data_IF_401462912029
#
_entry.id   IF_401462912029
#
_cell.length_a   1.000
_cell.length_b   1.000
_cell.length_c   1.000
_cell.angle_alpha   90.00
_cell.angle_beta   90.00
_cell.angle_gamma   90.00
#
_symmetry.space_group_name_H-M   'P 1'
#
loop_
_entity.id
_entity.type
_entity.pdbx_description
1 polymer ?
#
# COMPACT_ATOMS: atom_id res chain seq x y z
N UNK A 1 -12.14 -57.97 -27.66
CA UNK A 1 -11.54 -56.64 -28.29
C UNK A 1 -11.99 -55.41 -27.47
N UNK A 2 -10.67 -54.95 -27.10
CA UNK A 2 -10.69 -53.95 -26.65
C UNK A 2 -11.93 -53.62 -25.83
N UNK A 3 -11.99 -52.62 -24.30
CA UNK A 3 -10.89 -51.98 -23.23
C UNK A 3 -10.48 -50.59 -23.60
N UNK A 4 -11.48 -49.94 -22.91
CA UNK A 4 -11.69 -48.05 -23.03
C UNK A 4 -11.89 -47.56 -21.93
N UNK A 5 -10.96 -47.22 -21.61
CA UNK A 5 -10.42 -46.96 -19.91
C UNK A 5 -11.41 -45.64 -19.43
N UNK A 6 -11.81 -45.68 -18.36
CA UNK A 6 -12.39 -44.20 -17.56
C UNK A 6 -10.84 -44.17 -16.72
N UNK A 7 -10.90 -42.83 -17.33
CA UNK A 7 -9.47 -42.42 -16.38
C UNK A 7 -10.18 -41.15 -15.57
N UNK A 8 -10.26 -41.74 -14.42
CA UNK A 8 -10.84 -40.52 -13.05
C UNK A 8 -9.28 -40.00 -12.81
N UNK A 9 -9.74 -38.66 -13.39
CA UNK A 9 -7.94 -37.73 -12.94
C UNK A 9 -9.28 -36.47 -11.62
N UNK A 10 -8.63 -37.06 -10.62
CA UNK A 10 -8.89 -35.58 -9.54
C UNK A 10 -8.29 -34.87 -9.31
N UNK A 11 -8.30 -33.53 -9.61
CA UNK A 11 -7.61 -32.65 -9.32
C UNK A 11 -8.75 -31.69 -9.18
N UNK A 12 -9.05 -30.92 -8.10
CA UNK A 12 -10.32 -29.45 -7.99
C UNK A 12 -11.32 -29.33 -8.75
N UNK A 13 -11.91 -29.49 -8.64
CA UNK A 13 -13.26 -28.81 -8.25
C UNK A 13 -14.21 -28.01 -9.48
N UNK A 14 -13.87 -27.93 -10.62
CA UNK A 14 -14.06 -27.81 -11.99
C UNK A 14 -15.28 -28.56 -12.57
N UNK A 15 -16.45 -28.75 -12.54
CA UNK A 15 -17.87 -29.22 -13.30
C UNK A 15 -18.13 -28.17 -14.10
N UNK A 16 -17.48 -28.38 -15.06
CA UNK A 16 -17.55 -28.05 -17.01
C UNK A 16 -19.09 -28.63 -17.27
N UNK A 17 -20.50 -28.69 -17.15
CA UNK A 17 -21.39 -28.77 -17.65
C UNK A 17 -21.65 -28.31 -18.88
N UNK A 18 -21.19 -29.25 -19.78
CA UNK A 18 -21.24 -28.44 -21.19
C UNK A 18 -23.07 -29.14 -21.97
N UNK A 19 -23.82 -28.19 -21.79
CA UNK A 19 -25.25 -27.97 -22.35
C UNK A 19 -24.89 -27.84 -23.73
N UNK A 20 -25.50 -28.39 -24.82
CA UNK A 20 -25.46 -28.28 -26.11
C UNK A 20 -26.69 -27.11 -26.84
N UNK A 21 -26.50 -26.36 -27.45
CA UNK A 21 -27.63 -25.52 -28.05
C UNK A 21 -28.73 -24.37 -27.31
N UNK A 22 -28.15 -23.09 -27.15
CA UNK A 22 -28.94 -22.28 -28.28
C UNK A 22 -29.59 -21.20 -26.82
N UNK A 23 -28.77 -20.59 -26.16
CA UNK A 23 -29.34 -19.16 -25.63
C UNK A 23 -27.56 -18.21 -25.13
N UNK A 24 -27.79 -17.18 -25.17
CA UNK A 24 -26.61 -16.23 -24.55
C UNK A 24 -26.23 -16.37 -23.67
N UNK A 25 -24.90 -17.13 -23.07
CA UNK A 25 -24.76 -17.48 -21.73
C UNK A 25 -23.67 -16.71 -21.79
N UNK A 26 -23.92 -15.46 -20.69
CA UNK A 26 -22.56 -14.97 -19.94
C UNK A 26 -21.92 -16.22 -19.15
N UNK A 27 -20.85 -15.92 -19.85
CA UNK A 27 -19.77 -16.12 -19.02
C UNK A 27 -19.48 -15.42 -17.90
N UNK A 28 -19.82 -15.59 -16.56
CA UNK A 28 -18.87 -14.70 -15.48
C UNK A 28 -17.62 -15.67 -15.15
N UNK A 29 -16.30 -14.43 -15.06
CA UNK A 29 -15.51 -15.27 -14.97
C UNK A 29 -15.26 -14.34 -13.49
N UNK A 30 -15.23 -15.62 -12.45
CA UNK A 30 -14.37 -15.49 -11.07
C UNK A 30 -13.08 -15.26 -10.98
N UNK A 31 -12.59 -13.55 -11.72
CA UNK A 31 -11.41 -13.74 -11.71
C UNK A 31 -10.72 -12.48 -12.23
N UNK A 32 -10.97 -11.70 -11.98
CA UNK A 32 -10.63 -10.27 -12.52
C UNK A 32 -11.02 -9.07 -11.43
N UNK A 33 -10.78 -9.12 -10.53
CA UNK A 33 -10.93 -8.04 -9.48
C UNK A 33 -10.13 -6.94 -10.18
N UNK A 34 -10.94 -6.22 -11.24
CA UNK A 34 -10.40 -4.46 -11.57
C UNK A 34 -10.58 -3.63 -10.16
N UNK A 35 -9.59 -3.54 -10.02
CA UNK A 35 -9.06 -1.96 -9.37
C UNK A 35 -9.61 -1.07 -10.23
N UNK A 36 -11.04 -0.99 -10.35
CA UNK A 36 -11.78 0.27 -11.26
C UNK A 36 -12.86 0.99 -10.28
N UNK A 37 -12.17 2.42 -9.85
CA UNK A 37 -12.86 3.29 -9.42
C UNK A 37 -14.08 3.24 -8.88
N UNK A 38 -14.54 2.77 -7.82
CA UNK A 38 -15.82 3.22 -7.31
C UNK A 38 -16.34 4.40 -6.74
N UNK A 39 -16.90 5.08 -8.06
CA UNK A 39 -17.41 6.22 -7.68
C UNK A 39 -19.36 5.75 -6.62
N UNK A 40 -18.66 6.48 -5.69
CA UNK A 40 -20.10 6.61 -4.56
C UNK A 40 -21.66 7.28 -5.58
N UNK A 41 -22.14 6.48 -6.59
CA UNK A 41 -23.61 6.96 -6.70
C UNK A 41 -24.85 7.33 -5.82
N UNK A 42 -24.08 8.11 -4.69
CA UNK A 42 -25.31 8.53 -4.24
C UNK A 42 -25.76 9.88 -4.48
N UNK A 43 -26.75 9.77 -4.98
CA UNK A 43 -27.62 10.96 -5.68
C UNK A 43 -27.88 11.73 -4.65
N UNK A 44 -27.30 12.71 -4.30
CA UNK A 44 -27.36 14.52 -4.07
C UNK A 44 -26.07 15.03 -4.29
N UNK A 45 -26.77 16.15 -4.98
CA UNK A 45 -25.59 17.58 -4.98
C UNK A 45 -24.39 17.30 -6.39
N UNK A 46 -24.89 17.48 -7.56
CA UNK A 46 -23.97 17.47 -9.06
C UNK A 46 -23.17 18.03 -9.15
N UNK A 47 -23.41 19.67 -8.39
CA UNK A 47 -22.68 20.65 -8.77
C UNK A 47 -21.41 20.35 -7.91
N UNK A 48 -21.80 20.69 -6.52
CA UNK A 48 -20.46 20.99 -5.57
C UNK A 48 -19.27 19.58 -5.49
N UNK A 49 -20.54 18.14 -5.74
CA UNK A 49 -19.32 17.03 -6.05
C UNK A 49 -18.54 17.31 -7.47
N UNK A 50 -19.07 17.66 -8.87
CA UNK A 50 -18.53 17.87 -9.85
C UNK A 50 -17.10 18.88 -9.88
N UNK A 51 -17.24 19.87 -9.24
CA UNK A 51 -16.56 21.13 -8.88
C UNK A 51 -15.22 20.02 -7.67
N UNK A 52 -15.57 19.42 -6.76
CA UNK A 52 -14.42 18.84 -5.87
C UNK A 52 -13.69 17.77 -6.73
N UNK A 53 -14.37 16.69 -7.60
CA UNK A 53 -13.62 15.80 -8.46
C UNK A 53 -12.66 16.37 -9.33
N UNK A 54 -13.04 17.83 -9.95
CA UNK A 54 -12.07 18.82 -10.97
C UNK A 54 -11.19 19.14 -10.45
N UNK A 55 -11.13 19.55 -8.57
CA UNK A 55 -10.14 20.28 -8.18
C UNK A 55 -9.20 18.77 -7.67
N UNK A 56 -9.66 17.75 -7.15
CA UNK A 56 -8.95 16.53 -7.02
C UNK A 56 -8.26 16.04 -8.54
N UNK A 57 -8.73 16.22 -9.79
CA UNK A 57 -8.15 15.83 -10.90
C UNK A 57 -6.80 17.21 -11.28
N UNK A 58 -7.15 17.83 -10.52
CA UNK A 58 -6.15 19.48 -10.93
C UNK A 58 -5.10 18.98 -10.25
N UNK A 59 -4.89 18.64 -8.62
CA UNK A 59 -4.13 18.09 -7.67
C UNK A 59 -3.31 16.59 -8.04
N UNK A 60 -3.85 15.87 -9.06
CA UNK A 60 -3.66 14.48 -9.11
C UNK A 60 -2.28 14.47 -10.19
N UNK A 61 -2.71 15.60 -11.37
CA UNK A 61 -1.68 15.91 -12.42
C UNK A 61 -0.25 16.05 -12.28
N UNK A 62 0.01 17.16 -11.11
CA UNK A 62 1.10 17.26 -11.01
C UNK A 62 1.85 16.30 -10.51
N UNK A 63 1.60 15.41 -9.52
CA UNK A 63 1.70 14.19 -8.46
C UNK A 63 1.86 12.84 -9.69
N UNK A 64 1.23 12.81 -10.54
CA UNK A 64 0.94 11.62 -11.55
C UNK A 64 2.31 11.77 -12.55
N UNK A 65 2.08 13.19 -12.88
CA UNK A 65 3.18 13.80 -13.79
C UNK A 65 5.01 13.40 -13.42
N UNK A 66 4.74 13.55 -12.08
CA UNK A 66 5.98 13.52 -11.16
C UNK A 66 6.54 12.13 -11.19
N UNK A 67 5.50 11.21 -10.76
CA UNK A 67 5.69 9.82 -11.13
C UNK A 67 5.47 8.81 -12.11
N UNK A 68 4.49 9.82 -13.26
CA UNK A 68 5.45 9.06 -14.76
C UNK A 68 7.22 9.54 -14.90
N UNK A 69 7.42 10.36 -14.57
CA UNK A 69 8.90 10.81 -14.90
C UNK A 69 9.98 10.06 -13.94
N UNK A 70 9.55 9.40 -12.87
CA UNK A 70 10.32 8.81 -12.24
C UNK A 70 10.28 7.06 -12.26
N UNK A 71 9.21 6.63 -12.21
CA UNK A 71 8.76 5.28 -12.55
C UNK A 71 8.91 4.94 -13.90
N UNK A 72 9.75 4.26 -14.64
CA UNK A 72 9.11 3.65 -15.78
C UNK A 72 8.26 2.37 -16.05
N UNK A 73 7.54 3.02 -17.20
CA UNK A 73 5.65 2.92 -17.39
C UNK A 73 6.71 1.30 -18.17
N UNK A 74 5.77 0.60 -18.07
CA UNK A 74 5.93 -1.12 -18.81
C UNK A 74 5.03 -1.36 -19.90
N UNK A 75 3.83 -0.74 -19.77
CA UNK A 75 2.90 -0.62 -20.58
C UNK A 75 3.30 -0.30 -22.25
N UNK A 76 2.85 -0.99 -23.71
CA UNK A 76 3.14 -0.47 -24.69
C UNK A 76 2.32 0.75 -25.36
N UNK A 77 1.11 0.38 -24.27
CA UNK A 77 0.02 1.53 -25.21
C UNK A 77 0.54 3.01 -24.47
N UNK A 78 0.93 2.93 -23.55
CA UNK A 78 0.96 4.50 -22.71
C UNK A 78 2.26 5.51 -22.57
N UNK A 79 3.47 4.51 -23.92
CA UNK A 79 4.41 4.77 -24.04
C UNK A 79 4.96 5.68 -24.76
N UNK A 80 6.00 6.79 -24.27
CA UNK A 80 6.08 8.13 -24.53
C UNK A 80 7.66 8.20 -24.28
N UNK A 81 8.75 9.19 -25.39
CA UNK A 81 9.95 9.07 -25.61
C UNK A 81 10.79 9.95 -24.55
N UNK A 82 9.64 10.56 -24.19
CA UNK A 82 10.36 12.40 -23.34
C UNK A 82 10.39 11.39 -21.76
N UNK A 83 9.29 10.31 -21.13
CA UNK A 83 9.27 9.95 -20.00
C UNK A 83 10.34 8.87 -19.69
N UNK A 84 10.58 7.67 -20.88
CA UNK A 84 11.57 7.28 -21.07
C UNK A 84 12.96 7.91 -20.66
N UNK A 85 13.08 9.00 -21.48
CA UNK A 85 14.74 9.64 -21.28
C UNK A 85 15.07 10.21 -19.92
N UNK A 86 13.61 10.86 -19.33
CA UNK A 86 13.26 11.53 -17.85
C UNK A 86 13.78 10.42 -17.11
N UNK A 87 13.13 9.08 -17.11
CA UNK A 87 13.14 8.39 -16.39
C UNK A 87 14.65 7.23 -16.20
N UNK A 88 15.57 7.58 -17.38
CA UNK A 88 16.92 7.01 -17.66
C UNK A 88 17.97 8.25 -16.82
N UNK A 89 17.52 9.24 -16.62
CA UNK A 89 18.31 10.57 -16.08
C UNK A 89 18.04 10.94 -14.70
N UNK A 90 16.75 10.34 -14.07
CA UNK A 90 15.80 10.98 -12.72
C UNK A 90 16.06 9.47 -12.07
N UNK A 91 16.06 8.46 -12.25
CA UNK A 91 16.50 6.88 -11.82
C UNK A 91 17.53 6.92 -10.99
N UNK A 92 18.24 6.49 -11.05
CA UNK A 92 20.53 7.07 -10.69
C UNK A 92 19.83 8.22 -9.36
N UNK A 93 19.43 9.44 -10.25
CA UNK A 93 19.57 10.51 -8.96
C UNK A 93 18.52 10.39 -7.70
N UNK A 94 17.59 9.54 -8.20
CA UNK A 94 16.42 9.19 -6.82
C UNK A 94 17.15 7.85 -6.03
N UNK A 95 17.71 7.13 -6.84
CA UNK A 95 18.24 5.81 -6.04
C UNK A 95 19.35 6.32 -5.23
N UNK A 96 20.31 7.16 -5.68
CA UNK A 96 21.26 7.78 -4.87
C UNK A 96 20.92 9.00 -3.99
N UNK A 97 19.91 9.68 -3.62
CA UNK A 97 18.97 10.19 -2.92
C UNK A 97 18.48 9.30 -2.06
N UNK A 98 17.98 7.81 -2.12
CA UNK A 98 17.32 6.97 -1.27
C UNK A 98 18.40 6.51 -0.57
N UNK A 99 19.88 6.12 -1.05
CA UNK A 99 21.04 5.48 -0.57
C UNK A 99 21.75 6.29 0.13
N UNK A 100 21.31 7.70 0.57
CA UNK A 100 21.52 8.70 1.53
C UNK A 100 21.79 8.23 2.70
N UNK A 101 21.17 7.06 3.50
CA UNK A 101 21.74 6.46 4.02
C UNK A 101 22.94 5.58 4.72
N UNK A 102 23.65 5.20 3.35
CA UNK A 102 24.79 4.65 3.18
C UNK A 102 25.49 4.96 2.63
N UNK A 103 25.64 6.52 1.90
CA UNK A 103 26.87 7.80 1.62
C UNK A 103 26.17 8.64 1.79
N UNK A 104 27.27 9.11 2.30
CA UNK A 104 26.65 11.23 2.43
C UNK A 104 26.91 11.47 1.39
N UNK A 105 25.82 12.35 0.52
CA UNK A 105 25.73 13.20 -0.73
C UNK A 105 27.09 13.94 -0.54
N UNK A 106 28.05 14.59 0.31
CA UNK A 106 29.11 15.22 -0.01
C UNK A 106 30.86 14.01 0.21
N UNK A 107 30.37 13.16 0.07
CA UNK A 107 31.65 12.22 -0.55
C UNK A 107 32.56 13.02 -1.42
N UNK A 108 33.91 13.10 -1.09
CA UNK A 108 34.78 13.78 -2.25
C UNK A 108 34.68 12.66 -3.43
N UNK A 109 34.35 12.79 -4.52
CA UNK A 109 34.93 11.62 -5.28
C UNK A 109 36.96 11.97 -5.78
N UNK A 110 37.48 11.40 -4.87
CA UNK A 110 39.09 11.29 -4.80
C UNK A 110 39.82 10.64 -6.14
N UNK A 111 38.64 9.31 -6.77
CA UNK A 111 39.59 8.65 -7.15
C UNK A 111 39.74 8.62 -8.94
N UNK A 112 38.86 10.25 -9.32
CA UNK A 112 39.42 10.21 -10.66
C UNK A 112 40.02 10.94 -11.17
N UNK A 113 39.95 12.60 -10.42
CA UNK A 113 41.22 13.52 -10.67
C UNK A 113 41.22 14.25 -9.42
N UNK A 114 42.65 14.49 -8.87
CA UNK A 114 43.85 14.52 -7.64
C UNK A 114 43.19 15.92 -7.22
N UNK A 115 42.83 16.98 -8.23
CA UNK A 115 42.20 18.24 -7.41
C UNK A 115 40.67 19.12 -7.58
N UNK A 116 40.21 18.42 -7.93
CA UNK A 116 38.62 18.42 -8.18
C UNK A 116 37.65 17.64 -6.90
N UNK A 117 37.38 18.45 -5.56
CA UNK A 117 36.07 18.22 -4.92
C UNK A 117 35.25 18.54 -5.23
N UNK A 118 34.39 17.67 -6.40
CA UNK A 118 32.80 17.36 -6.63
C UNK A 118 32.60 16.37 -5.95
N UNK A 119 30.97 17.31 -5.55
CA UNK A 119 29.87 16.34 -4.38
C UNK A 119 29.41 15.03 -5.84
N UNK A 120 28.65 13.95 -5.00
CA UNK A 120 29.20 12.67 -6.01
C UNK A 120 27.66 13.07 -6.57
N UNK A 121 26.59 13.69 -6.19
CA UNK A 121 25.56 13.70 -6.66
C UNK A 121 25.72 14.36 -8.58
N UNK A 122 26.26 15.28 -8.53
CA UNK A 122 27.04 15.73 -9.74
C UNK A 122 27.17 15.19 -10.70
N UNK A 123 28.17 14.11 -10.32
CA UNK A 123 28.89 13.12 -11.28
C UNK A 123 27.64 12.23 -11.84
N UNK A 124 27.28 12.08 -10.93
CA UNK A 124 26.02 11.24 -11.21
C UNK A 124 24.97 11.70 -12.25
N UNK A 125 24.72 13.21 -11.89
CA UNK A 125 23.90 13.49 -12.88
C UNK A 125 24.57 13.78 -13.95
N UNK A 126 25.85 14.17 -13.81
CA UNK A 126 25.94 13.93 -15.40
C UNK A 126 26.20 12.99 -16.37
N UNK A 127 26.55 11.80 -15.43
CA UNK A 127 26.64 10.12 -15.83
C UNK A 127 25.34 9.84 -16.59
N UNK A 128 24.19 10.28 -15.64
CA UNK A 128 22.80 9.88 -15.96
C UNK A 128 22.40 10.56 -17.10
N UNK A 129 22.39 11.97 -17.21
CA UNK A 129 22.15 12.94 -18.20
C UNK A 129 22.70 12.46 -19.42
N UNK A 130 24.17 12.33 -19.36
CA UNK A 130 24.88 11.77 -20.72
C UNK A 130 24.53 10.71 -21.29
N UNK A 131 24.04 9.54 -20.39
CA UNK A 131 23.53 8.19 -20.79
C UNK A 131 21.53 8.16 -21.37
N UNK A 132 21.20 8.98 -21.16
CA UNK A 132 19.83 9.46 -21.34
C UNK A 132 19.62 10.11 -22.57
N UNK A 133 20.59 11.22 -22.67
CA UNK A 133 21.11 11.45 -24.28
C UNK A 133 21.06 10.49 -25.00
N UNK A 134 21.95 9.72 -24.91
CA UNK A 134 22.38 8.70 -25.56
C UNK A 134 21.25 7.77 -25.92
N UNK A 135 20.73 6.91 -24.85
CA UNK A 135 19.12 6.52 -25.28
C UNK A 135 18.44 7.16 -25.92
N UNK A 136 17.93 8.17 -25.73
CA UNK A 136 16.89 9.24 -26.36
C UNK A 136 16.72 9.21 -27.86
N UNK A 137 18.69 8.99 -27.98
CA UNK A 137 19.02 9.36 -29.89
C UNK A 137 19.11 8.13 -30.19
N UNK A 138 19.08 6.43 -29.55
CA UNK A 138 19.29 5.19 -30.23
C UNK A 138 18.12 4.82 -29.95
N UNK A 139 17.08 4.37 -28.88
CA UNK A 139 15.92 4.13 -28.98
C UNK A 139 14.97 4.48 -29.81
N UNK A 140 14.91 4.24 -30.81
CA UNK A 140 13.53 5.02 -32.13
C UNK A 140 12.34 4.19 -31.63
N UNK A 141 12.15 2.62 -31.55
CA UNK A 141 10.99 1.83 -31.52
C UNK A 141 10.55 1.37 -29.75
N UNK A 142 9.24 0.92 -29.45
CA UNK A 142 9.21 0.74 -28.22
C UNK A 142 9.94 -0.88 -28.03
N UNK A 143 10.48 -1.04 -26.83
CA UNK A 143 10.93 -2.18 -26.44
C UNK A 143 10.30 -3.18 -26.50
N UNK A 144 10.18 -4.56 -27.41
CA UNK A 144 9.27 -5.48 -27.65
C UNK A 144 9.09 -6.66 -26.68
N UNK A 145 10.25 -6.48 -25.32
CA UNK A 145 10.06 -7.32 -24.66
C UNK A 145 10.04 -6.44 -23.72
N UNK A 146 9.09 -7.27 -22.22
CA UNK A 146 9.75 -7.01 -20.58
C UNK A 146 10.94 -7.35 -20.34
N UNK A 147 11.46 -6.33 -20.72
CA UNK A 147 13.30 -5.81 -19.56
C UNK A 147 13.02 -6.19 -18.28
N UNK A 148 13.38 -7.28 -17.79
CA UNK A 148 13.25 -7.84 -16.31
C UNK A 148 14.24 -6.45 -15.42
N UNK A 149 15.24 -5.78 -15.97
CA UNK A 149 15.77 -4.77 -15.05
C UNK A 149 14.86 -3.72 -14.74
N UNK A 150 13.95 -3.16 -16.16
CA UNK A 150 12.87 -2.19 -16.39
C UNK A 150 12.04 -2.10 -15.04
N UNK A 151 11.18 -3.23 -15.08
CA UNK A 151 10.19 -3.77 -14.29
C UNK A 151 11.05 -3.64 -12.52
N UNK A 152 12.20 -4.28 -12.36
CA UNK A 152 12.89 -4.24 -11.31
C UNK A 152 12.80 -2.62 -10.49
N UNK A 153 13.68 -2.10 -11.38
CA UNK A 153 13.76 -0.66 -11.03
C UNK A 153 12.50 0.25 -10.76
N UNK A 154 11.50 -0.13 -11.82
CA UNK A 154 10.56 0.47 -11.36
C UNK A 154 9.22 0.03 -10.30
N UNK A 155 9.95 -1.15 -9.40
CA UNK A 155 9.58 -1.80 -8.39
C UNK A 155 10.52 -1.04 -7.03
N UNK A 156 11.72 -0.65 -7.08
CA UNK A 156 12.59 -0.09 -6.29
C UNK A 156 12.18 1.44 -6.34
N UNK A 157 12.11 1.96 -7.19
CA UNK A 157 11.25 3.38 -7.63
C UNK A 157 9.92 4.00 -6.61
N UNK A 158 8.88 3.25 -6.99
CA UNK A 158 7.46 2.56 -6.41
C UNK A 158 7.80 2.57 -5.08
N UNK A 159 8.84 1.48 -4.06
CA UNK A 159 9.00 1.74 -2.78
C UNK A 159 9.70 3.18 -2.48
N UNK A 160 10.23 3.66 -3.34
CA UNK A 160 10.86 5.08 -2.58
C UNK A 160 10.03 5.86 -2.91
N UNK A 161 9.49 6.06 -3.66
CA UNK A 161 8.31 7.09 -3.40
C UNK A 161 7.04 6.75 -2.47
N UNK A 162 6.92 5.97 -2.10
CA UNK A 162 5.90 5.19 -1.18
C UNK A 162 6.37 6.00 0.29
N UNK A 163 8.03 5.56 0.81
CA UNK A 163 8.58 5.47 1.63
C UNK A 163 8.75 7.40 2.01
N UNK A 164 8.78 7.92 0.76
CA UNK A 164 9.07 9.78 1.18
C UNK A 164 7.67 10.35 1.28
N UNK A 165 6.29 9.59 0.64
CA UNK A 165 5.44 10.39 0.84
C UNK A 165 4.68 9.97 2.37
N UNK A 166 4.61 8.58 2.28
CA UNK A 166 4.84 8.22 3.90
C UNK A 166 5.82 9.27 5.00
N UNK A 167 6.81 9.72 4.83
CA UNK A 167 7.38 10.31 5.41
C UNK A 167 7.17 12.08 6.00
N UNK A 168 6.70 12.67 4.61
CA UNK A 168 6.16 13.61 4.65
C UNK A 168 4.27 13.85 5.23
N UNK A 169 4.04 12.58 4.85
CA UNK A 169 2.49 12.46 5.61
C UNK A 169 2.75 12.73 7.28
N UNK A 170 3.62 11.77 7.68
CA UNK A 170 4.45 12.00 8.95
C UNK A 170 4.62 12.57 9.78
N UNK A 171 5.40 13.68 8.67
CA UNK A 171 5.69 15.18 9.07
C UNK A 171 4.54 15.81 9.61
N UNK A 172 3.60 15.85 8.08
CA UNK A 172 2.44 16.78 8.77
C UNK A 172 1.61 16.06 9.47
N UNK A 173 1.42 15.19 10.24
CA UNK A 173 0.67 14.84 11.18
C UNK A 173 0.95 14.96 12.29
N UNK A 174 2.82 14.92 12.35
CA UNK A 174 2.76 15.38 13.86
C UNK A 174 3.31 16.98 13.52
N UNK A 175 2.79 17.64 12.96
CA UNK A 175 2.61 19.34 12.78
C UNK A 175 1.74 19.79 13.21
N UNK A 176 0.19 18.19 12.25
CA UNK A 176 -1.41 18.83 13.05
C UNK A 176 -1.44 18.35 14.88
N UNK A 177 -0.23 17.40 15.42
CA UNK A 177 0.14 17.14 17.03
C UNK A 177 0.18 18.13 17.89
N UNK A 178 1.35 18.90 16.98
CA UNK A 178 1.69 20.31 17.77
C UNK A 178 0.16 21.71 17.73
N UNK A 179 -0.55 21.58 16.22
CA UNK A 179 -1.69 22.52 16.49
C UNK A 179 -2.90 22.30 17.59
N UNK A 180 -2.96 20.72 17.33
CA UNK A 180 -3.68 20.46 18.19
C UNK A 180 -3.68 19.67 19.71
N UNK A 181 -2.44 20.30 20.18
CA UNK A 181 -1.70 20.16 21.19
C UNK A 181 -1.81 18.39 21.83
N UNK A 182 -1.89 17.13 21.00
CA UNK A 182 -2.24 15.91 21.02
C UNK A 182 -0.80 14.84 20.85
N UNK A 183 -0.42 14.02 21.39
CA UNK A 183 1.19 13.04 21.05
C UNK A 183 0.81 12.94 19.68
N UNK A 184 1.87 12.40 19.35
CA UNK A 184 1.65 11.67 17.50
C UNK A 184 0.94 10.47 17.64
N UNK A 185 1.44 9.85 18.58
CA UNK A 185 0.79 8.27 19.06
C UNK A 185 -0.52 8.27 18.71
N UNK A 186 -1.26 9.26 19.54
CA UNK A 186 -2.87 9.10 19.40
C UNK A 186 -3.48 9.23 17.66
N UNK A 187 -2.31 10.78 16.94
CA UNK A 187 -3.08 10.91 15.75
C UNK A 187 -2.69 9.03 14.92
N UNK A 188 -1.46 8.77 14.87
CA UNK A 188 -0.85 7.38 14.65
C UNK A 188 -2.17 6.33 14.90
N UNK A 189 -3.10 6.54 16.04
CA UNK A 189 -3.71 5.79 16.25
C UNK A 189 -4.72 5.59 16.02
N UNK A 190 -5.64 6.76 15.38
CA UNK A 190 -6.45 7.46 14.71
C UNK A 190 -6.41 7.81 13.58
N UNK A 191 -6.23 8.46 12.84
CA UNK A 191 -5.99 9.03 11.72
C UNK A 191 -5.24 8.44 10.45
N UNK A 192 -3.93 7.88 10.65
CA UNK A 192 -3.40 7.16 9.47
C UNK A 192 -3.63 5.12 9.73
N UNK A 193 -4.31 5.28 11.38
CA UNK A 193 -5.29 3.45 11.35
C UNK A 193 -6.15 3.72 10.70
N UNK A 194 -7.05 4.99 10.85
CA UNK A 194 -8.08 4.89 9.48
C UNK A 194 -8.04 5.00 8.64
N UNK A 195 -6.95 5.83 8.02
CA UNK A 195 -6.33 6.23 6.45
C UNK A 195 -5.77 4.64 6.10
N UNK A 196 -5.29 3.97 6.56
CA UNK A 196 -5.04 2.93 6.36
C UNK A 196 -6.33 1.18 6.25
N UNK A 197 -7.56 1.30 6.95
CA UNK A 197 -8.09 0.46 7.05
C UNK A 197 -9.63 1.02 6.40
N UNK A 198 -9.76 2.01 5.56
CA UNK A 198 -11.11 2.41 5.20
C UNK A 198 -11.19 1.55 4.12
N UNK A 199 -9.76 1.17 3.15
CA UNK A 199 -10.19 0.81 1.93
C UNK A 199 -10.55 -0.62 2.09
N UNK A 200 -9.75 -1.33 2.90
CA UNK A 200 -10.68 -2.32 3.48
C UNK A 200 -12.00 -2.76 4.10
N UNK A 201 -12.44 -1.94 4.65
CA UNK A 201 -13.79 -1.55 5.14
C UNK A 201 -14.73 -1.66 3.64
N UNK A 202 -14.34 -0.42 2.74
CA UNK A 202 -15.23 -0.18 1.37
C UNK A 202 -15.31 -1.69 1.00
N UNK A 203 -13.86 -2.22 0.53
CA UNK A 203 -14.11 -3.67 0.09
C UNK A 203 -13.79 -4.68 0.85
N UNK A 204 -14.64 -5.25 2.15
CA UNK A 204 -15.23 -5.94 2.50
C UNK A 204 -16.33 -6.03 2.78
N UNK A 205 -17.02 -4.52 3.22
CA UNK A 205 -18.42 -4.19 2.93
C UNK A 205 -19.21 -4.53 1.42
N UNK A 206 -18.78 -4.12 0.28
CA UNK A 206 -18.42 -4.58 -1.19
C UNK A 206 -18.45 -6.11 -1.36
N UNK A 207 -18.02 -6.93 -0.90
CA UNK A 207 -18.26 -8.32 -1.05
C UNK A 207 -19.50 -8.93 0.03
N UNK A 208 -19.33 -8.42 0.96
CA UNK A 208 -20.38 -8.71 1.77
C UNK A 208 -21.92 -8.34 1.36
N UNK A 209 -22.24 -7.40 0.29
CA UNK A 209 -23.12 -6.71 -0.16
C UNK A 209 -23.39 -8.03 -1.40
N UNK A 210 -22.26 -7.80 -2.08
CA UNK A 210 -22.03 -9.27 -3.17
C UNK A 210 -22.68 -10.94 -2.79
N UNK A 211 -22.34 -11.04 -1.61
CA UNK A 211 -23.26 -12.23 -1.20
C UNK A 211 -22.69 -12.77 -0.25
N UNK A 212 -20.99 -12.18 -0.24
CA UNK A 212 -20.25 -13.33 0.30
C UNK A 212 -19.54 -13.12 1.90
N UNK A 213 -20.09 -13.35 2.63
CA UNK A 213 -20.33 -12.75 4.07
C UNK A 213 -18.68 -13.46 4.72
N UNK A 214 -18.72 -14.56 4.32
CA UNK A 214 -17.65 -15.21 5.00
C UNK A 214 -15.87 -14.83 4.57
N UNK A 215 -16.02 -14.31 3.12
CA UNK A 215 -14.69 -13.66 2.28
C UNK A 215 -14.72 -12.56 3.18
N UNK A 216 -15.66 -11.71 2.89
CA UNK A 216 -15.48 -10.42 3.97
C UNK A 216 -14.45 -10.70 5.26
N UNK A 217 -15.52 -11.51 6.39
CA UNK A 217 -15.07 -12.21 7.22
C UNK A 217 -13.66 -12.03 7.54
N UNK A 218 -13.06 -12.89 6.88
CA UNK A 218 -11.58 -13.66 6.17
C UNK A 218 -10.93 -12.70 6.18
N UNK A 219 -11.48 -11.33 5.35
CA UNK A 219 -10.33 -10.47 5.09
C UNK A 219 -10.28 -9.31 6.11
N UNK A 220 -11.39 -8.89 6.61
CA UNK A 220 -10.80 -8.06 7.93
C UNK A 220 -10.34 -8.80 9.10
N UNK A 221 -9.90 -9.72 8.89
CA UNK A 221 -8.82 -10.37 10.07
C UNK A 221 -7.59 -10.61 9.51
N UNK A 222 -7.35 -11.56 8.49
CA UNK A 222 -6.32 -11.65 7.94
C UNK A 222 -5.46 -10.56 6.97
N UNK A 223 -6.21 -9.44 7.13
CA UNK A 223 -5.56 -7.83 6.63
C UNK A 223 -4.63 -7.43 7.93
N UNK A 224 -5.13 -7.00 8.87
CA UNK A 224 -4.87 -6.46 10.26
C UNK A 224 -3.58 -7.67 11.09
N UNK A 225 -4.10 -8.93 10.80
CA UNK A 225 -3.27 -9.92 10.97
C UNK A 225 -1.73 -10.05 10.42
N UNK A 226 -1.96 -10.09 9.14
CA UNK A 226 -0.42 -10.11 8.24
C UNK A 226 0.09 -8.49 8.46
N UNK A 227 -0.57 -7.57 8.75
CA UNK A 227 0.35 -6.43 8.85
C UNK A 227 0.84 -6.47 10.18
N UNK A 228 0.42 -6.90 11.31
CA UNK A 228 1.29 -7.25 12.56
C UNK A 228 2.20 -8.12 12.19
N UNK A 229 2.13 -9.25 11.86
CA UNK A 229 2.88 -10.38 11.78
C UNK A 229 4.48 -10.15 10.74
N UNK A 230 4.29 -9.20 9.65
CA UNK A 230 5.08 -8.63 8.80
C UNK A 230 5.79 -7.78 8.92
N UNK A 231 4.64 -6.43 8.92
CA UNK A 231 4.98 -4.92 9.38
C UNK A 231 5.75 -4.81 10.49
N UNK A 232 5.38 -5.26 11.74
CA UNK A 232 5.70 -5.03 13.30
C UNK A 232 7.08 -6.50 13.09
N UNK A 233 6.90 -7.59 13.04
CA UNK A 233 7.32 -8.26 13.29
C UNK A 233 9.19 -7.96 12.63
N UNK A 234 9.14 -7.51 11.12
CA UNK A 234 10.18 -7.46 10.83
C UNK A 234 10.65 -5.72 10.99
N UNK A 235 9.66 -4.77 11.54
CA UNK A 235 10.13 -3.54 11.90
C UNK A 235 11.09 -4.01 13.32
N UNK A 236 10.99 -4.56 14.21
CA UNK A 236 11.21 -5.30 15.41
C UNK A 236 12.71 -5.80 15.35
N UNK A 237 12.39 -6.99 14.33
CA UNK A 237 13.88 -7.43 13.70
C UNK A 237 15.05 -6.69 13.32
N UNK A 238 15.00 -5.57 12.25
CA UNK A 238 15.07 -4.36 12.06
C UNK A 238 15.94 -3.38 12.82
N UNK A 239 15.02 -2.99 13.96
CA UNK A 239 15.28 -2.49 14.99
C UNK A 239 16.21 -3.00 16.01
N UNK A 240 16.44 -4.37 16.36
CA UNK A 240 17.26 -5.02 17.51
C UNK A 240 18.22 -5.53 16.61
N UNK A 241 18.49 -5.74 15.12
CA UNK A 241 19.53 -5.40 14.20
C UNK A 241 20.71 -4.81 14.62
N UNK A 242 19.93 -3.35 14.98
CA UNK A 242 20.59 -2.01 14.53
C UNK A 242 21.08 -1.85 15.88
N UNK A 243 20.54 -1.95 17.55
CA UNK A 243 21.21 -1.90 18.21
C UNK A 243 21.96 -3.05 18.69
N UNK A 244 21.80 -4.04 18.18
CA UNK A 244 22.77 -4.82 18.98
C UNK A 244 24.17 -4.87 18.88
N UNK A 245 25.17 -5.06 19.89
CA UNK A 245 24.84 -6.09 21.10
C UNK A 245 23.97 -5.94 22.67
N UNK A 246 23.41 -4.50 22.50
CA UNK A 246 22.66 -4.29 23.57
C UNK A 246 21.01 -4.66 23.26
N UNK A 247 20.47 -5.06 24.61
CA UNK A 247 18.89 -5.55 24.47
C UNK A 247 18.00 -4.21 24.40
N UNK A 248 17.30 -4.24 22.99
CA UNK A 248 16.30 -3.55 23.23
C UNK A 248 15.06 -3.13 23.83
N UNK A 249 15.47 -2.27 24.91
CA UNK A 249 14.36 -1.79 25.89
C UNK A 249 12.66 -2.02 25.36
N UNK A 250 11.66 -1.85 25.36
CA UNK A 250 10.26 -2.28 25.12
C UNK A 250 10.06 -1.14 26.25
N UNK A 251 10.30 0.42 25.62
CA UNK A 251 8.95 1.03 26.78
C UNK A 251 7.74 0.97 26.63
N UNK A 252 6.97 0.24 27.42
CA UNK A 252 5.69 -0.63 27.92
C UNK A 252 5.21 0.96 27.99
N UNK A 253 4.28 1.60 27.23
CA UNK A 253 3.91 2.94 27.60
C UNK A 253 1.92 2.54 27.79
N UNK A 254 1.34 2.77 29.36
CA UNK A 254 0.07 2.45 29.46
C UNK A 254 -0.84 1.90 28.36
N UNK A 255 -1.00 3.40 27.84
CA UNK A 255 -1.64 3.02 26.28
C UNK A 255 -1.54 1.92 25.49
N UNK A 256 -0.40 1.18 25.37
CA UNK A 256 -0.16 0.22 24.49
C UNK A 256 -1.15 -0.87 25.21
N UNK A 257 -0.46 -1.10 26.70
CA UNK A 257 -1.31 -2.21 27.48
C UNK A 257 -3.19 -2.17 27.15
N UNK A 258 -3.41 -1.12 27.14
CA UNK A 258 -5.09 -0.80 27.23
C UNK A 258 -5.21 -0.98 25.49
N UNK A 259 -4.62 -0.75 24.73
CA UNK A 259 -4.93 -0.95 23.34
C UNK A 259 -4.93 -2.75 22.97
N UNK A 260 -3.82 -3.19 23.62
CA UNK A 260 -3.49 -4.61 23.62
C UNK A 260 -4.76 -5.39 24.76
N UNK A 261 -5.39 -4.90 25.39
CA UNK A 261 -6.62 -5.36 26.18
C UNK A 261 -7.80 -4.83 24.80
N UNK A 262 -8.43 -4.32 24.82
CA UNK A 262 -9.26 -4.01 24.16
C UNK A 262 -9.29 -4.89 22.49
N UNK A 263 -8.08 -4.71 21.78
CA UNK A 263 -7.72 -5.67 20.78
C UNK A 263 -8.25 -6.94 21.14
N UNK A 264 -7.75 -7.82 22.42
CA UNK A 264 -7.54 -8.90 22.62
C UNK A 264 -9.29 -9.51 23.51
N UNK A 265 -10.16 -8.47 23.48
CA UNK A 265 -11.29 -8.39 24.22
C UNK A 265 -12.25 -8.32 23.03
N UNK A 266 -11.79 -7.65 21.48
CA UNK A 266 -13.01 -7.85 20.58
C UNK A 266 -12.91 -8.61 19.60
N UNK A 267 -11.19 -9.81 19.63
CA UNK A 267 -11.15 -10.72 18.92
C UNK A 267 -11.24 -12.31 19.23
N UNK A 268 -11.17 -12.23 21.25
CA UNK A 268 -11.80 -13.28 21.99
C UNK A 268 -13.41 -13.21 21.94
N UNK A 269 -13.80 -12.00 21.75
CA UNK A 269 -15.38 -11.78 22.10
C UNK A 269 -16.07 -12.15 20.27
N UNK A 270 -15.24 -11.68 19.57
CA UNK A 270 -15.51 -11.96 18.36
C UNK A 270 -15.56 -13.62 18.03
N UNK A 271 -14.21 -14.00 18.14
CA UNK A 271 -14.34 -15.77 17.98
C UNK A 271 -15.33 -16.51 18.60
N UNK A 272 -15.92 -16.10 20.21
CA UNK A 272 -16.72 -16.60 20.78
C UNK A 272 -18.24 -16.48 20.25
N UNK A 273 -18.99 -15.10 19.73
CA UNK A 273 -19.73 -15.32 18.75
C UNK A 273 -19.77 -15.87 17.84
N UNK A 274 -18.80 -15.97 16.81
CA UNK A 274 -19.05 -16.60 15.35
C UNK A 274 -19.06 -18.48 15.66
N UNK A 275 -18.27 -18.61 16.95
CA UNK A 275 -18.57 -20.17 17.16
C UNK A 275 -19.52 -20.44 17.45
N UNK A 276 -20.13 -19.36 18.38
CA UNK A 276 -21.52 -19.65 19.05
C UNK A 276 -22.89 -19.53 18.59
N UNK A 277 -22.53 -18.63 17.06
CA UNK A 277 -23.66 -18.34 16.20
C UNK A 277 -23.84 -19.21 14.64
N UNK A 278 -22.62 -20.11 15.04
CA UNK A 278 -22.72 -20.99 13.75
C UNK A 278 -22.33 -20.34 12.26
N UNK A 279 -21.50 -19.62 12.47
CA UNK A 279 -21.05 -18.79 10.98
C UNK A 279 -22.04 -17.63 10.53
N UNK A 280 -22.74 -17.36 11.44
CA UNK A 280 -24.09 -16.15 11.20
C UNK A 280 -23.70 -15.29 12.27
N UNK A 281 -23.01 -13.76 11.82
CA UNK A 281 -23.48 -12.66 12.51
C UNK A 281 -24.27 -12.41 12.81
N UNK A 282 -24.67 -11.72 13.51
CA UNK A 282 -25.75 -11.06 14.32
C UNK A 282 -26.09 -9.58 14.05
N UNK A 283 -26.75 -8.70 13.34
CA UNK A 283 -26.68 -7.12 13.35
C UNK A 283 -26.43 -6.70 14.87
N UNK A 284 -26.91 -7.27 15.62
CA UNK A 284 -26.07 -6.44 17.29
C UNK A 284 -24.86 -6.75 17.47
N UNK A 285 -23.57 -7.47 16.91
CA UNK A 285 -23.07 -7.78 17.46
C UNK A 285 -22.31 -7.08 16.41
N UNK A 286 -22.37 -6.34 15.49
CA UNK A 286 -21.95 -5.15 14.65
C UNK A 286 -21.81 -3.89 15.34
N UNK A 287 -23.12 -3.83 16.22
CA UNK A 287 -23.52 -2.69 17.08
C UNK A 287 -22.35 -2.29 18.45
N UNK A 288 -22.46 -3.84 19.03
CA UNK A 288 -21.46 -3.65 20.13
C UNK A 288 -19.60 -3.39 19.87
N UNK A 289 -19.44 -4.16 18.48
CA UNK A 289 -18.34 -3.68 17.91
C UNK A 289 -17.73 -2.19 17.61
N UNK A 290 -18.89 -1.29 17.19
CA UNK A 290 -18.71 -0.31 17.13
C UNK A 290 -18.86 0.18 18.52
N UNK A 291 -19.66 0.29 19.34
CA UNK A 291 -19.56 0.81 20.87
C UNK A 291 -18.70 0.72 21.59
N UNK A 292 -17.78 -0.47 21.11
CA UNK A 292 -16.60 -1.24 21.85
C UNK A 292 -15.22 -0.48 21.18
N UNK A 293 -15.48 -0.04 19.95
CA UNK A 293 -14.22 1.07 19.39
C UNK A 293 -14.46 2.03 19.78
N UNK A 294 -16.06 2.97 19.99
CA UNK A 294 -16.12 4.19 20.38
C UNK A 294 -15.13 4.46 21.81
N UNK A 295 -15.70 3.70 22.84
CA UNK A 295 -14.93 3.27 24.16
C UNK A 295 -13.95 3.41 24.14
N UNK A 296 -13.17 2.45 23.05
CA UNK A 296 -11.64 2.46 23.36
C UNK A 296 -10.78 4.01 22.31
N UNK A 297 -11.61 4.49 21.81
CA UNK A 297 -10.94 5.78 21.15
C UNK A 297 -10.98 6.97 22.68
N UNK A 298 -12.54 6.71 23.03
CA UNK A 298 -12.55 7.73 24.21
C UNK A 298 -11.90 7.45 25.23
N UNK A 299 -10.98 6.05 25.51
CA UNK A 299 -9.85 5.85 26.81
C UNK A 299 -8.79 6.32 26.22
N UNK A 300 -8.68 5.76 24.85
CA UNK A 300 -6.90 6.53 24.62
C UNK A 300 -6.64 7.85 24.04
N UNK A 301 -7.77 8.76 23.84
CA UNK A 301 -7.55 10.14 23.79
C UNK A 301 -7.76 10.46 25.42
N UNK A 302 -8.33 10.29 26.68
CA UNK A 302 -8.70 10.55 27.88
C UNK A 302 -7.34 9.68 28.36
N UNK A 303 -6.47 9.21 28.09
CA UNK A 303 -5.28 8.62 28.51
C UNK A 303 -4.21 9.30 28.12
N UNK A 304 -4.36 10.19 27.10
CA UNK A 304 -3.42 10.94 26.33
C UNK A 304 -3.15 12.29 26.83
N UNK A 305 -4.62 12.89 26.97
CA UNK A 305 -4.62 14.11 27.89
C UNK A 305 -4.27 14.16 29.13
N UNK A 306 -4.08 13.07 29.85
CA UNK A 306 -4.00 13.02 31.44
C UNK A 306 -2.81 12.67 31.44
N UNK A 307 -1.72 12.15 30.59
CA UNK A 307 -0.54 11.88 30.65
C UNK A 307 0.58 12.75 29.63
N UNK A 308 0.11 14.22 29.16
CA UNK A 308 0.85 14.69 28.84
C UNK A 308 0.93 16.07 30.19
#
# INVERSE_FOLDING_TARGET
MGGGKEKSLDFEGQKCLILGDGEKGACKNEEGFALGEFGIEGKENVGILGALSKISKIWEVPVSVLLKLTIPQTEPSEWSRFYQSANVALCPLALLYSCRSFMPMDHPVVFLIPQMHLPLWFVVLFSSSSLAVLHHIVEREPPKTEETPVVLIAFVMSVFWISNVAGELLNCLAALGMLLNLPPTILGLTVLAWGNSVGDLVADVAVAKAGQPALAMAGCFAGPMFNMLVGLGTALVIETGKVFPEAYELHFHFSIVVAFVFLFLSLMGSLLVVTWSRFRVPRFWGFCLVGLYIIFIVTSVFIAKFST
#
